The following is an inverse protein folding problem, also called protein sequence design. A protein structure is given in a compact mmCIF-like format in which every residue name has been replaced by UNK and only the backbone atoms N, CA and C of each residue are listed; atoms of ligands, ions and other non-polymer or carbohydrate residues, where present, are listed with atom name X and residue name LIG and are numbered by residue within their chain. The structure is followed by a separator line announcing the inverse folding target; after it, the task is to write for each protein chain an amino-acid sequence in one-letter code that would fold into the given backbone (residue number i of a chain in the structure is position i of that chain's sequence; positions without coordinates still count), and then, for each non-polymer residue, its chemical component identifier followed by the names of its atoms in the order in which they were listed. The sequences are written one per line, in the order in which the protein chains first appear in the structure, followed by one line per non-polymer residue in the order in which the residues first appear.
data_IF_606442718919
#
_entry.id   IF_606442718919
#
_cell.length_a   1.000
_cell.length_b   1.000
_cell.length_c   1.000
_cell.angle_alpha   90.00
_cell.angle_beta   90.00
_cell.angle_gamma   90.00
#
_symmetry.space_group_name_H-M   'P 1'
#
loop_
_entity.id
_entity.type
_entity.pdbx_description
1 polymer ?
#
# COMPACT_ATOMS: atom_id res chain seq x y z
N UNK A 1 19.36 -11.79 15.86
CA UNK A 1 19.75 -11.33 14.37
C UNK A 1 18.68 -11.22 13.88
N UNK A 2 17.06 -11.62 14.16
CA UNK A 2 15.63 -11.54 13.46
C UNK A 2 15.03 -9.94 13.88
N UNK A 3 15.59 -9.63 14.90
CA UNK A 3 14.64 -8.25 15.47
C UNK A 3 15.70 -6.68 14.66
N UNK A 4 16.33 -6.94 14.29
CA UNK A 4 17.10 -6.21 13.30
C UNK A 4 16.71 -5.70 11.97
N UNK A 5 16.15 -6.60 11.09
CA UNK A 5 15.63 -7.04 9.77
C UNK A 5 14.47 -6.33 9.83
N UNK A 6 13.49 -6.40 11.10
CA UNK A 6 12.16 -6.05 10.88
C UNK A 6 12.12 -4.73 9.95
N UNK A 7 10.30 -4.05 9.72
CA UNK A 7 10.90 -3.17 8.47
C UNK A 7 10.20 -1.90 9.99
N UNK A 8 11.07 -0.67 9.44
CA UNK A 8 10.80 0.44 10.00
C UNK A 8 10.12 1.47 8.97
N UNK A 9 8.37 2.10 9.24
CA UNK A 9 8.45 2.80 8.44
C UNK A 9 9.21 4.47 8.46
N UNK A 10 9.37 5.35 7.98
CA UNK A 10 10.25 6.41 7.68
C UNK A 10 9.43 7.10 7.23
N UNK A 11 9.24 8.14 7.86
CA UNK A 11 8.48 9.62 7.56
C UNK A 11 9.26 10.46 7.24
N UNK A 12 8.86 11.74 6.29
CA UNK A 12 9.46 13.19 6.12
C UNK A 12 9.15 14.29 7.50
N UNK A 13 9.74 15.30 7.41
CA UNK A 13 9.79 16.50 8.22
C UNK A 13 8.15 16.30 8.64
N UNK A 14 7.56 16.74 7.72
CA UNK A 14 6.13 16.46 7.30
C UNK A 14 5.21 15.56 7.92
N UNK A 15 5.54 14.40 8.50
CA UNK A 15 4.92 13.15 8.67
C UNK A 15 4.19 12.55 7.82
N UNK A 16 4.56 13.23 6.72
CA UNK A 16 4.17 12.33 4.92
C UNK A 16 4.89 11.05 5.05
N UNK A 17 4.25 9.72 4.90
CA UNK A 17 5.05 8.42 4.56
C UNK A 17 6.38 8.77 3.34
N UNK A 18 7.60 8.40 3.80
CA UNK A 18 8.68 8.09 2.67
C UNK A 18 9.34 7.36 2.22
N UNK A 19 9.72 6.05 3.17
CA UNK A 19 10.05 5.27 2.93
C UNK A 19 10.10 3.91 4.03
N UNK A 20 10.59 2.92 3.66
CA UNK A 20 10.96 1.63 5.01
C UNK A 20 12.27 1.65 4.75
N UNK A 21 12.48 1.21 6.02
CA UNK A 21 13.96 0.44 6.13
C UNK A 21 14.16 -0.56 7.35
N UNK A 22 15.11 -1.14 7.60
CA UNK A 22 15.35 -1.76 8.47
C UNK A 22 15.43 -1.10 9.67
N UNK A 23 15.07 -2.11 10.97
CA UNK A 23 15.51 -1.67 12.38
C UNK A 23 16.96 -1.12 12.59
N UNK A 24 17.95 -1.94 12.30
CA UNK A 24 19.24 -1.47 11.95
C UNK A 24 19.49 0.25 11.67
N UNK A 25 19.17 0.23 10.78
CA UNK A 25 19.24 1.69 9.68
C UNK A 25 18.86 2.91 10.13
N UNK A 26 17.20 2.33 10.82
CA UNK A 26 16.19 3.30 12.20
C UNK A 26 17.67 3.93 13.12
N UNK A 27 18.13 2.84 13.69
CA UNK A 27 18.79 2.90 14.79
C UNK A 27 19.87 4.07 14.57
N UNK A 28 20.72 3.34 13.56
CA UNK A 28 21.69 4.29 13.26
C UNK A 28 21.26 6.08 12.86
N UNK A 29 20.09 5.93 12.07
CA UNK A 29 19.68 7.61 11.74
C UNK A 29 19.28 8.19 13.17
N UNK A 30 18.40 7.42 13.64
CA UNK A 30 18.44 8.30 15.76
C UNK A 30 19.62 8.32 15.87
N UNK A 31 20.64 7.82 16.21
CA UNK A 31 21.82 7.57 16.80
C UNK A 31 22.57 8.86 16.37
N UNK A 32 22.94 8.85 14.87
CA UNK A 32 23.42 10.45 14.22
C UNK A 32 22.56 11.82 14.22
N UNK A 33 21.37 11.67 14.98
CA UNK A 33 20.78 13.04 15.21
C UNK A 33 20.04 13.18 13.71
N UNK A 34 19.92 12.24 12.77
CA UNK A 34 19.09 12.46 11.56
C UNK A 34 17.79 12.49 11.55
N UNK A 35 17.27 11.49 12.58
CA UNK A 35 15.94 11.36 12.75
C UNK A 35 15.43 10.97 14.64
N UNK A 36 13.93 10.81 14.71
CA UNK A 36 13.63 10.43 15.73
C UNK A 36 12.50 9.54 15.75
N UNK A 37 12.47 8.89 16.91
CA UNK A 37 11.39 7.45 17.36
C UNK A 37 10.20 8.68 17.33
N UNK A 38 9.63 8.22 16.34
CA UNK A 38 7.77 8.39 16.74
C UNK A 38 6.95 7.63 17.75
N UNK A 39 7.13 5.90 16.89
CA UNK A 39 6.37 5.34 17.83
C UNK A 39 7.24 4.10 17.78
N UNK A 40 7.39 3.46 19.44
CA UNK A 40 8.15 2.27 19.20
C UNK A 40 7.16 1.35 19.19
N UNK A 41 8.15 -0.23 19.23
CA UNK A 41 7.20 -1.33 19.37
C UNK A 41 7.36 -1.70 20.46
N UNK A 42 5.79 -2.38 20.93
CA UNK A 42 5.59 -3.13 22.45
C UNK A 42 6.58 -3.48 22.88
N UNK A 43 7.00 -4.00 23.95
CA UNK A 43 7.30 -5.10 24.57
C UNK A 43 9.12 -5.30 23.96
N UNK A 44 9.26 -4.58 22.73
CA UNK A 44 10.56 -5.08 22.09
C UNK A 44 11.92 -4.15 22.78
N UNK A 45 12.57 -4.96 22.86
CA UNK A 45 13.99 -4.24 23.24
C UNK A 45 15.21 -4.99 22.47
N UNK A 46 16.41 -3.77 21.62
CA UNK A 46 17.58 -4.70 21.86
C UNK A 46 18.60 -4.15 22.74
N UNK A 47 19.46 -5.06 23.35
CA UNK A 47 20.28 -4.87 24.60
C UNK A 47 21.80 -4.97 23.61
N UNK A 48 22.00 -4.20 24.39
CA UNK A 48 23.98 -4.03 23.39
C UNK A 48 24.51 -3.83 24.87
N UNK A 49 25.21 -4.19 25.51
CA UNK A 49 26.02 -4.49 26.90
C UNK A 49 25.46 -3.83 27.97
N UNK A 50 25.27 -2.70 27.74
CA UNK A 50 25.20 -1.28 28.82
C UNK A 50 24.25 -0.83 28.53
N UNK A 51 23.45 -0.52 27.29
CA UNK A 51 22.20 -0.15 26.96
C UNK A 51 21.37 -0.67 26.15
N UNK A 52 20.28 -0.15 26.56
CA UNK A 52 18.90 -1.13 26.34
C UNK A 52 18.01 0.36 25.35
N UNK A 53 18.09 -0.23 23.68
CA UNK A 53 17.49 0.57 22.81
C UNK A 53 15.75 0.14 22.69
N UNK A 54 14.50 0.42 22.55
CA UNK A 54 13.60 0.62 22.58
C UNK A 54 13.72 0.04 20.73
N UNK A 55 12.83 -0.62 20.36
CA UNK A 55 12.97 -1.17 18.68
C UNK A 55 12.09 -0.05 18.38
N UNK A 56 12.46 0.58 17.43
CA UNK A 56 11.46 1.60 16.90
C UNK A 56 10.47 1.02 15.59
N UNK A 57 9.55 1.45 15.79
CA UNK A 57 8.11 0.91 14.63
C UNK A 57 8.45 2.48 13.55
N UNK A 58 8.39 3.72 13.82
CA UNK A 58 7.96 4.44 13.14
C UNK A 58 9.30 5.62 13.79
N UNK A 59 10.18 5.88 13.08
CA UNK A 59 10.55 7.07 12.81
C UNK A 59 10.11 8.34 11.94
N UNK A 60 10.70 9.60 11.66
CA UNK A 60 10.98 10.57 11.10
C UNK A 60 12.56 11.48 11.27
N UNK A 61 12.34 11.84 9.92
CA UNK A 61 13.51 12.17 9.45
C UNK A 61 13.75 13.82 10.07
N UNK A 62 14.73 14.35 10.44
CA UNK A 62 14.71 15.79 11.12
C UNK A 62 14.44 16.77 9.82
N UNK A 63 15.41 16.39 8.70
CA UNK A 63 15.56 17.55 7.40
C UNK A 63 14.38 16.75 6.76
N UNK A 64 13.70 17.56 6.23
CA UNK A 64 12.88 17.76 4.95
C UNK A 64 13.80 16.94 3.13
N UNK A 65 13.31 16.49 3.26
CA UNK A 65 13.34 15.83 1.89
C UNK A 65 12.01 15.86 0.97
N UNK A 66 12.25 16.54 -0.32
CA UNK A 66 11.63 17.05 -1.51
C UNK A 66 11.21 15.54 -1.92
N UNK A 67 10.95 14.57 -1.68
CA UNK A 67 11.11 13.66 -2.53
C UNK A 67 9.35 13.32 -3.15
N UNK A 68 9.91 13.53 -4.86
CA UNK A 68 9.01 13.50 -5.97
C UNK A 68 8.94 11.75 -5.97
N UNK A 69 7.59 11.37 -5.67
CA UNK A 69 7.85 9.37 -6.19
C UNK A 69 7.16 9.44 -7.53
N UNK A 70 7.94 9.10 -8.16
CA UNK A 70 7.90 8.61 -9.60
C UNK A 70 6.46 7.84 -9.84
N UNK A 71 5.72 8.05 -10.35
CA UNK A 71 4.22 7.77 -10.85
C UNK A 71 4.43 6.27 -11.21
N UNK A 72 3.45 5.57 -10.43
CA UNK A 72 2.90 4.75 -10.30
C UNK A 72 2.68 4.00 -11.41
N UNK A 73 2.78 3.24 -12.87
CA UNK A 73 2.54 2.80 -13.57
C UNK A 73 1.35 2.18 -14.15
N UNK A 74 0.10 2.44 -15.01
CA UNK A 74 -1.42 1.82 -15.31
C UNK A 74 -0.79 0.85 -15.81
N UNK A 75 -0.72 -0.65 -14.90
CA UNK A 75 -0.21 -1.94 -15.10
C UNK A 75 -1.24 -2.94 -15.18
N UNK A 76 -1.49 -3.79 -15.72
CA UNK A 76 -2.16 -4.82 -15.54
C UNK A 76 -1.98 -5.51 -13.87
N UNK A 77 -0.69 -5.71 -14.09
CA UNK A 77 -0.17 -5.94 -12.46
C UNK A 77 -0.17 -4.92 -11.28
N UNK A 78 -0.40 -3.85 -11.24
CA UNK A 78 -0.80 -3.01 -10.62
C UNK A 78 -2.11 -2.63 -10.35
N UNK A 79 -3.23 -2.97 -10.79
CA UNK A 79 -4.54 -3.38 -11.25
C UNK A 79 -4.90 -4.50 -9.98
N UNK A 80 -4.42 -5.26 -10.78
CA UNK A 80 -4.90 -6.52 -9.60
C UNK A 80 -4.26 -6.62 -7.88
N UNK A 81 -3.07 -6.10 -8.13
CA UNK A 81 -2.14 -5.76 -6.84
C UNK A 81 -3.05 -5.10 -5.87
N UNK A 82 -3.39 -3.70 -6.26
CA UNK A 82 -4.32 -2.27 -5.80
C UNK A 82 -5.75 -3.10 -4.99
N UNK A 83 -6.14 -4.32 -6.19
CA UNK A 83 -7.69 -4.62 -5.69
C UNK A 83 -7.55 -6.05 -4.62
N UNK A 84 -6.38 -6.19 -4.71
CA UNK A 84 -5.90 -7.29 -3.47
C UNK A 84 -6.19 -9.25 -4.11
N UNK A 85 -6.04 -8.82 -5.66
CA UNK A 85 -6.91 -9.73 -6.32
C UNK A 85 -8.00 -10.93 -6.49
N UNK A 86 -8.93 -9.71 -6.03
CA UNK A 86 -10.45 -9.57 -5.67
C UNK A 86 -11.14 -9.34 -6.53
N UNK A 87 -11.85 -10.23 -7.06
CA UNK A 87 -12.95 -9.58 -8.51
C UNK A 87 -13.78 -8.40 -7.80
N UNK A 88 -13.65 -7.29 -8.29
CA UNK A 88 -14.90 -5.80 -7.79
C UNK A 88 -15.52 -5.84 -7.68
N UNK A 89 -17.01 -7.35 -8.24
CA UNK A 89 -18.05 -7.39 -8.76
C UNK A 89 -18.66 -8.48 -7.90
N UNK A 90 -18.06 -9.69 -7.34
CA UNK A 90 -18.46 -10.50 -6.98
C UNK A 90 -17.75 -10.80 -5.61
N UNK A 91 -16.51 -10.50 -4.96
CA UNK A 91 -15.77 -11.04 -4.18
C UNK A 91 -14.95 -11.84 -4.41
N UNK A 92 -15.12 -12.71 -5.31
CA UNK A 92 -14.00 -13.77 -5.25
C UNK A 92 -12.55 -13.41 -5.52
N UNK A 93 -11.83 -14.51 -4.87
CA UNK A 93 -10.09 -14.21 -4.98
C UNK A 93 -9.79 -15.66 -6.26
N UNK A 94 -11.15 -16.65 -6.13
CA UNK A 94 -10.43 -18.23 -7.16
C UNK A 94 -10.62 -17.42 -8.77
N UNK A 95 -10.31 -18.39 -9.19
CA UNK A 95 -9.79 -18.69 -10.38
C UNK A 95 -8.83 -17.43 -11.04
N UNK A 96 -9.12 -17.49 -12.52
CA UNK A 96 -8.33 -16.21 -13.47
C UNK A 96 -8.66 -14.65 -13.26
N UNK A 97 -8.13 -13.65 -12.45
CA UNK A 97 -8.37 -12.63 -12.61
C UNK A 97 -7.68 -12.03 -13.73
N UNK A 98 -8.69 -11.26 -14.33
CA UNK A 98 -8.68 -9.82 -15.49
C UNK A 98 -8.68 -8.75 -15.28
N UNK A 99 -8.38 -7.48 -15.80
CA UNK A 99 -8.75 -5.82 -16.04
C UNK A 99 -10.05 -5.97 -16.39
N UNK A 100 -10.90 -5.08 -16.00
CA UNK A 100 -12.15 -4.77 -16.42
C UNK A 100 -12.39 -3.22 -16.90
N UNK A 101 -13.01 -2.68 -17.97
CA UNK A 101 -13.01 -0.66 -17.39
C UNK A 101 -14.57 -0.96 -17.17
N UNK A 102 -14.39 -0.19 -16.07
CA UNK A 102 -15.94 -0.17 -15.56
C UNK A 102 -17.10 0.69 -16.53
N UNK A 103 -16.24 1.83 -17.16
CA UNK A 103 -17.51 2.19 -18.59
C UNK A 103 -16.34 1.62 -19.32
N UNK A 104 -17.22 0.98 -20.18
CA UNK A 104 -16.56 0.09 -21.45
C UNK A 104 -16.10 1.27 -22.32
N UNK A 105 -14.60 1.19 -22.92
CA UNK A 105 -14.31 1.94 -24.40
C UNK A 105 -15.06 2.47 -25.23
N UNK A 106 -15.68 1.60 -25.58
CA UNK A 106 -16.95 1.66 -26.78
C UNK A 106 -18.17 3.11 -26.22
N UNK A 107 -17.88 3.28 -25.17
CA UNK A 107 -18.98 4.36 -24.53
C UNK A 107 -17.79 4.98 -23.49
N UNK A 108 -16.27 5.50 -24.55
CA UNK A 108 -15.90 6.56 -23.60
C UNK A 108 -14.91 6.63 -22.56
N UNK A 109 -15.15 5.06 -22.41
CA UNK A 109 -14.24 4.80 -20.82
C UNK A 109 -12.38 5.00 -21.47
N UNK A 110 -11.76 5.28 -20.27
CA UNK A 110 -10.68 5.55 -20.53
C UNK A 110 -9.54 4.38 -19.92
N UNK A 111 -8.48 4.27 -20.21
CA UNK A 111 -7.51 3.80 -19.45
C UNK A 111 -6.53 4.79 -18.12
N UNK A 112 -7.68 4.51 -17.21
CA UNK A 112 -7.42 5.35 -15.62
C UNK A 112 -7.71 4.65 -14.62
N UNK A 113 -7.15 5.00 -13.36
CA UNK A 113 -6.99 3.90 -12.20
C UNK A 113 -8.11 3.99 -12.10
N UNK A 114 -9.39 5.49 -12.32
CA UNK A 114 -10.70 5.11 -11.99
C UNK A 114 -11.63 4.36 -12.50
N UNK A 115 -11.39 4.00 -13.81
CA UNK A 115 -11.79 3.00 -14.61
C UNK A 115 -11.68 1.66 -14.85
N UNK A 116 -10.29 1.25 -14.09
CA UNK A 116 -9.79 0.15 -14.68
C UNK A 116 -9.92 -0.81 -12.89
N UNK A 117 -10.57 -2.15 -13.09
CA UNK A 117 -10.84 -3.01 -11.81
C UNK A 117 -10.41 -4.38 -12.50
N UNK A 118 -10.04 -4.84 -10.89
CA UNK A 118 -9.81 -6.52 -11.15
C UNK A 118 -11.23 -7.36 -11.32
N UNK A 119 -11.30 -8.32 -12.16
CA UNK A 119 -12.67 -8.99 -12.79
C UNK A 119 -12.03 -10.04 -12.71
N UNK A 120 -12.96 -11.08 -12.05
CA UNK A 120 -12.91 -12.24 -12.35
C UNK A 120 -13.38 -12.84 -13.71
N UNK A 121 -13.24 -13.29 -14.97
CA UNK A 121 -13.44 -14.18 -15.93
C UNK A 121 -15.19 -14.33 -16.27
N UNK A 122 -15.51 -14.57 -15.43
CA UNK A 122 -17.10 -14.75 -15.44
C UNK A 122 -17.87 -13.56 -15.16
N UNK A 123 -17.41 -12.95 -14.11
CA UNK A 123 -18.21 -11.37 -13.91
C UNK A 123 -17.35 -10.41 -15.31
N UNK A 124 -16.69 -10.14 -15.84
CA UNK A 124 -16.07 -9.67 -16.93
C UNK A 124 -16.40 -10.00 -18.30
N UNK A 125 -16.74 -11.78 -18.63
CA UNK A 125 -17.58 -11.87 -19.21
C UNK A 125 -18.96 -11.56 -19.66
N UNK A 126 -19.41 -11.43 -17.83
CA UNK A 126 -21.00 -11.36 -17.83
C UNK A 126 -21.68 -10.05 -18.38
N UNK A 127 -20.53 -8.68 -18.00
CA UNK A 127 -20.81 -7.37 -18.14
C UNK A 127 -20.48 -6.79 -19.67
N UNK A 128 -19.34 -7.61 -20.17
CA UNK A 128 -19.45 -7.55 -21.41
C UNK A 128 -18.76 -5.43 -21.99
N UNK A 129 -19.42 -5.23 -22.99
CA UNK A 129 -19.44 -4.03 -23.45
C UNK A 129 -20.79 -3.09 -22.54
N UNK A 130 -21.47 -3.72 -21.68
CA UNK A 130 -22.32 -2.90 -21.02
C UNK A 130 -22.38 -2.06 -19.73
N UNK A 131 -22.82 -1.06 -19.55
CA UNK A 131 -22.67 -0.54 -18.36
C UNK A 131 -22.95 -1.16 -17.09
N UNK A 132 -22.75 -0.54 -15.72
CA UNK A 132 -23.12 -1.88 -14.59
C UNK A 132 -24.30 -1.52 -14.21
N UNK A 133 -24.65 -0.54 -14.36
CA UNK A 133 -26.32 -0.38 -14.65
C UNK A 133 -27.43 -1.02 -15.45
N UNK A 134 -26.98 -1.52 -16.69
CA UNK A 134 -27.68 -2.25 -18.06
C UNK A 134 -27.45 -3.99 -17.37
N UNK A 135 -26.10 -3.96 -16.82
CA UNK A 135 -25.47 -5.67 -16.41
C UNK A 135 -26.11 -6.04 -14.90
N UNK A 136 -26.90 -4.96 -14.25
CA UNK A 136 -27.38 -5.27 -13.15
C UNK A 136 -26.01 -5.59 -12.20
N UNK A 137 -25.00 -5.20 -12.18
CA UNK A 137 -24.01 -5.26 -11.34
C UNK A 137 -23.28 -3.95 -10.42
N UNK A 138 -22.79 -4.32 -9.36
CA UNK A 138 -22.21 -3.16 -8.89
C UNK A 138 -21.04 -3.31 -8.21
N UNK A 139 -20.21 -2.51 -8.32
CA UNK A 139 -18.84 -1.86 -7.41
C UNK A 139 -18.78 -2.62 -6.46
N UNK A 140 -17.78 -3.09 -5.65
CA UNK A 140 -17.53 -3.45 -3.84
C UNK A 140 -17.20 -1.85 -3.68
N UNK A 141 -16.14 -1.93 -4.46
CA UNK A 141 -15.14 -0.34 -4.14
C UNK A 141 -15.20 0.31 -5.31
N UNK A 142 -15.03 1.83 -4.88
CA UNK A 142 -14.82 2.61 -6.30
C UNK A 142 -13.42 2.73 -6.55
N UNK A 143 -12.89 2.06 -7.35
CA UNK A 143 -12.08 2.43 -8.01
C UNK A 143 -10.90 3.68 -7.55
N UNK A 144 -9.68 3.57 -6.84
CA UNK A 144 -9.10 4.96 -6.85
C UNK A 144 -7.43 4.62 -7.71
N UNK A 145 -6.77 5.52 -7.72
CA UNK A 145 -5.52 5.71 -7.91
C UNK A 145 -4.70 5.34 -6.48
N UNK A 146 -4.20 4.18 -6.49
CA UNK A 146 -3.13 3.64 -5.36
C UNK A 146 -1.97 4.55 -5.13
N UNK A 147 -1.72 4.23 -3.58
CA UNK A 147 -0.82 4.88 -2.94
C UNK A 147 0.47 4.11 -3.35
N UNK A 148 2.01 4.08 -3.10
CA UNK A 148 2.95 3.62 -3.20
C UNK A 148 3.46 2.42 -1.82
N UNK A 149 2.82 2.38 -1.17
CA UNK A 149 2.68 2.46 0.51
C UNK A 149 1.24 0.75 0.13
N UNK A 150 0.61 1.70 -0.09
CA UNK A 150 -0.64 0.47 -0.72
C UNK A 150 -0.63 -0.68 -1.64
N UNK A 151 0.16 -0.15 -2.52
CA UNK A 151 0.97 -1.61 -3.39
C UNK A 151 1.68 -2.23 -3.07
N UNK A 152 3.02 -1.76 -1.78
CA UNK A 152 3.80 -2.70 -1.49
C UNK A 152 3.10 -3.81 -0.53
N UNK A 153 2.00 -3.16 0.49
CA UNK A 153 1.17 -3.84 1.52
C UNK A 153 0.49 -4.22 0.97
N UNK A 154 -0.16 -4.54 -0.26
CA UNK A 154 -1.45 -5.32 -0.75
C UNK A 154 -1.44 -6.79 -0.54
N UNK A 155 -0.51 -7.69 -0.81
CA UNK A 155 -0.68 -9.32 -0.25
C UNK A 155 -0.14 -8.87 0.97
N UNK A 156 0.69 -8.23 1.92
CA UNK A 156 1.37 -8.88 2.71
C UNK A 156 0.68 -8.17 4.62
N UNK A 157 0.43 -8.82 5.70
CA UNK A 157 0.19 -7.90 6.64
C UNK A 157 1.05 -6.67 6.90
N UNK A 158 0.53 -5.67 6.98
CA UNK A 158 1.41 -4.60 7.84
C UNK A 158 2.44 -4.51 8.68
N UNK A 159 3.75 -4.66 8.73
CA UNK A 159 4.67 -4.98 9.82
C UNK A 159 4.09 -4.25 10.90
N UNK A 160 3.34 -3.56 11.21
CA UNK A 160 3.34 -3.34 12.43
C UNK A 160 1.93 -2.13 12.04
N UNK A 161 1.13 -2.25 13.37
CA UNK A 161 -0.48 -1.88 13.59
C UNK A 161 -1.16 -0.81 13.35
N UNK A 162 0.35 0.47 13.79
CA UNK A 162 0.42 1.09 13.91
C UNK A 162 0.32 2.71 12.79
N UNK A 163 1.25 1.83 11.93
CA UNK A 163 1.69 2.12 10.57
C UNK A 163 0.31 2.58 9.91
N UNK A 164 -0.92 2.43 9.99
CA UNK A 164 -1.81 2.31 9.42
C UNK A 164 -2.39 4.11 9.27
N UNK A 165 -1.83 4.74 10.85
CA UNK A 165 -2.42 5.79 10.85
C UNK A 165 -1.84 7.12 9.86
N UNK A 166 -0.96 6.46 9.46
CA UNK A 166 0.30 7.78 8.53
C UNK A 166 0.38 6.82 7.05
N UNK A 167 -0.32 5.64 6.68
CA UNK A 167 -0.02 5.55 5.35
C UNK A 167 -1.85 5.40 4.68
N UNK A 168 -2.54 5.96 5.67
CA UNK A 168 -4.43 6.45 5.48
C UNK A 168 -4.72 5.03 4.69
N UNK A 169 -4.33 3.83 5.16
CA UNK A 169 -5.39 2.59 5.01
C UNK A 169 -6.51 2.30 5.94
N UNK A 170 -7.52 2.05 5.55
CA UNK A 170 -8.36 1.82 6.04
C UNK A 170 -8.57 0.37 6.22
#
# INVERSE_FOLDING_TARGET
MQILSEKVLVLNQNYEPLSVCNVKRAILLIYLNKAECVIQRDGKIIRAERIFYPVPSVIRILKYINYRPNEIPLTKKNILKRDGYTCQYCGTKEGVMTVDHVIPKTRGGKDDWTNLVCACVKCNNKKGNRTLKEAGMKLLKKPKKPTRFHLMFAKSKLPDTNWKKFLFLD
#
